data_IF_468714634965
#
_entry.id   IF_468714634965
#
_cell.length_a   1.000
_cell.length_b   1.000
_cell.length_c   1.000
_cell.angle_alpha   90.00
_cell.angle_beta   90.00
_cell.angle_gamma   90.00
#
_symmetry.space_group_name_H-M   'P 1'
#
loop_
_entity.id
_entity.type
_entity.pdbx_description
1 polymer ?
#
# COMPACT_ATOMS: atom_id res chain seq x y z
N UNK A 1 -47.93 59.51 -37.48
CA UNK A 1 -48.22 58.23 -36.73
C UNK A 1 -47.56 57.75 -36.19
N UNK A 2 -46.57 57.77 -35.36
CA UNK A 2 -46.38 57.58 -34.07
C UNK A 2 -46.92 56.34 -33.22
N UNK A 3 -46.10 55.30 -32.59
CA UNK A 3 -46.24 54.95 -31.81
C UNK A 3 -44.98 53.58 -31.55
N UNK A 4 -44.07 54.29 -30.55
CA UNK A 4 -43.01 53.74 -29.51
C UNK A 4 -44.00 52.90 -28.66
N UNK A 5 -43.28 51.75 -28.48
CA UNK A 5 -43.38 50.70 -27.26
C UNK A 5 -42.38 49.60 -27.39
N UNK A 6 -41.63 48.76 -26.75
CA UNK A 6 -41.05 49.45 -24.54
C UNK A 6 -40.02 48.05 -24.44
N UNK A 7 -39.00 48.41 -24.15
CA UNK A 7 -38.42 47.38 -23.10
C UNK A 7 -38.59 46.24 -22.92
N UNK A 8 -37.94 44.96 -22.69
CA UNK A 8 -36.23 44.87 -21.73
C UNK A 8 -36.04 43.58 -21.83
N UNK A 9 -34.52 43.30 -21.20
CA UNK A 9 -33.58 42.01 -22.07
C UNK A 9 -34.44 41.23 -21.23
N UNK A 10 -34.38 39.63 -21.49
CA UNK A 10 -34.51 38.69 -20.61
C UNK A 10 -33.52 37.89 -20.08
N UNK A 11 -32.66 37.76 -19.27
CA UNK A 11 -31.89 36.72 -18.70
C UNK A 11 -31.08 35.93 -19.61
N UNK A 12 -29.43 36.87 -19.17
CA UNK A 12 -28.46 35.87 -19.06
C UNK A 12 -28.89 34.61 -18.12
N UNK A 13 -28.43 33.48 -18.61
CA UNK A 13 -28.57 31.71 -17.74
C UNK A 13 -27.28 31.09 -18.16
N UNK A 14 -26.26 31.62 -17.53
CA UNK A 14 -25.38 31.57 -17.03
C UNK A 14 -25.22 30.00 -16.07
N UNK A 15 -25.52 28.98 -16.98
CA UNK A 15 -25.46 27.51 -16.08
C UNK A 15 -24.39 27.46 -15.88
N UNK A 16 -23.40 28.31 -14.93
CA UNK A 16 -22.11 27.39 -14.43
C UNK A 16 -22.30 25.42 -13.93
N UNK A 17 -22.51 24.78 -14.38
CA UNK A 17 -22.23 23.72 -14.10
C UNK A 17 -20.90 23.37 -13.42
N UNK A 18 -21.44 23.20 -12.11
CA UNK A 18 -19.99 23.00 -11.21
C UNK A 18 -20.00 21.33 -11.34
N UNK A 19 -18.83 21.11 -12.16
CA UNK A 19 -18.10 20.17 -12.60
C UNK A 19 -17.63 19.73 -11.23
N UNK A 20 -18.29 19.09 -9.89
CA UNK A 20 -17.66 18.07 -8.69
C UNK A 20 -16.67 17.36 -9.57
N UNK A 21 -15.45 17.71 -9.30
CA UNK A 21 -14.51 17.04 -9.19
C UNK A 21 -14.47 15.59 -8.16
N UNK A 22 -14.93 15.08 -8.18
CA UNK A 22 -14.25 13.69 -7.29
C UNK A 22 -13.69 13.19 -8.06
N UNK A 23 -12.95 13.64 -7.25
CA UNK A 23 -11.52 12.80 -7.45
C UNK A 23 -11.54 11.53 -7.21
N UNK A 24 -11.62 10.38 -8.39
CA UNK A 24 -11.80 9.17 -8.57
C UNK A 24 -10.16 8.73 -7.75
N UNK A 25 -9.86 8.77 -6.06
CA UNK A 25 -8.55 7.70 -6.02
C UNK A 25 -8.78 6.45 -6.52
N UNK A 26 -8.12 6.53 -7.83
CA UNK A 26 -7.60 4.89 -8.03
C UNK A 26 -7.15 4.68 -7.28
N UNK A 27 -7.21 3.01 -6.66
CA UNK A 27 -6.36 2.48 -5.46
C UNK A 27 -5.03 1.84 -6.71
N UNK A 28 -4.01 2.44 -7.31
CA UNK A 28 -3.20 2.08 -7.81
C UNK A 28 -2.25 1.40 -6.98
N UNK A 29 -1.59 -0.13 -7.74
CA UNK A 29 -0.49 -1.16 -7.46
C UNK A 29 0.57 -0.52 -6.83
N UNK A 30 1.06 -0.50 -5.54
CA UNK A 30 2.61 -0.14 -4.71
C UNK A 30 3.45 0.60 -5.90
N UNK A 31 3.57 1.78 -5.42
CA UNK A 31 4.60 2.79 -6.85
C UNK A 31 5.93 1.79 -7.00
N UNK A 32 6.31 0.84 -6.39
CA UNK A 32 7.54 0.31 -6.82
C UNK A 32 7.44 -1.05 -6.64
N UNK A 33 8.28 -1.38 -8.00
CA UNK A 33 8.19 -2.94 -7.73
C UNK A 33 8.46 -3.79 -6.22
N UNK A 34 9.76 -2.94 -5.67
CA UNK A 34 10.59 -3.85 -4.60
C UNK A 34 9.94 -2.57 -3.77
N UNK A 35 10.62 -2.82 -2.26
CA UNK A 35 10.86 -2.12 -1.09
C UNK A 35 12.16 -2.85 0.32
N UNK A 36 12.34 -2.17 0.65
CA UNK A 36 13.58 -2.82 1.49
C UNK A 36 13.67 -2.09 2.84
N UNK A 37 14.15 -2.43 4.10
CA UNK A 37 14.90 -2.01 4.83
C UNK A 37 16.16 -3.35 5.96
N UNK A 38 17.07 -2.14 5.60
CA UNK A 38 18.65 -2.74 5.50
C UNK A 38 18.50 -4.90 4.83
N UNK A 39 18.48 -5.78 5.40
CA UNK A 39 18.31 -6.98 4.71
C UNK A 39 16.84 -7.47 4.32
N UNK A 40 15.79 -6.92 5.17
CA UNK A 40 14.43 -7.22 4.88
C UNK A 40 13.86 -6.68 3.41
N UNK A 41 12.94 -7.53 3.03
CA UNK A 41 12.84 -7.10 1.14
C UNK A 41 11.47 -7.38 1.17
N UNK A 42 10.55 -6.98 0.43
CA UNK A 42 9.66 -6.75 0.01
C UNK A 42 9.65 -6.69 -1.62
N UNK A 43 9.13 -8.29 -1.94
CA UNK A 43 9.31 -8.44 -3.56
C UNK A 43 7.76 -8.87 -4.28
N UNK A 44 7.47 -8.65 -5.37
CA UNK A 44 6.81 -8.79 -5.94
C UNK A 44 6.66 -10.28 -6.62
N UNK A 45 5.64 -11.35 -6.07
CA UNK A 45 5.78 -13.11 -6.46
C UNK A 45 4.31 -13.13 -6.94
N UNK A 46 3.98 -14.46 -7.56
CA UNK A 46 2.94 -14.68 -8.44
C UNK A 46 1.91 -14.60 -7.43
N UNK A 47 1.26 -13.68 -7.75
CA UNK A 47 -0.28 -13.31 -7.03
C UNK A 47 -0.57 -12.57 -5.73
N UNK A 48 0.85 -11.95 -5.17
CA UNK A 48 1.13 -10.74 -4.21
C UNK A 48 2.79 -10.54 -4.25
N UNK A 49 3.08 -10.34 -2.62
CA UNK A 49 4.18 -9.74 -2.90
C UNK A 49 4.80 -11.41 -1.27
N UNK A 50 5.37 -11.09 -1.28
CA UNK A 50 6.62 -11.80 -0.09
C UNK A 50 7.74 -10.82 0.48
N UNK A 51 7.64 -10.74 1.82
CA UNK A 51 8.78 -9.86 2.87
C UNK A 51 9.16 -11.12 2.93
N UNK A 52 10.83 -11.58 2.65
CA UNK A 52 11.68 -11.71 2.88
C UNK A 52 12.45 -11.03 3.65
N UNK A 53 14.21 -11.48 3.96
CA UNK A 53 15.28 -11.22 5.10
C UNK A 53 15.13 -11.74 6.39
N UNK A 54 13.49 -12.35 6.81
CA UNK A 54 12.92 -12.30 8.33
C UNK A 54 14.08 -13.50 8.48
N UNK A 55 14.38 -13.89 10.03
CA UNK A 55 15.36 -14.88 10.26
C UNK A 55 14.12 -15.76 10.28
N UNK A 56 15.23 -17.31 9.24
CA UNK A 56 14.30 -18.46 9.55
C UNK A 56 12.67 -18.31 9.15
N UNK A 57 12.08 -17.69 8.36
CA UNK A 57 10.84 -16.81 8.28
C UNK A 57 10.81 -16.19 6.95
N UNK A 58 9.23 -15.67 6.51
CA UNK A 58 9.04 -15.36 5.43
C UNK A 58 7.50 -14.49 5.55
N UNK A 59 7.03 -13.54 4.58
CA UNK A 59 5.67 -13.61 5.11
C UNK A 59 5.32 -13.08 3.84
N UNK A 60 3.84 -13.96 3.36
CA UNK A 60 3.32 -13.94 1.98
C UNK A 60 2.03 -12.96 2.25
N UNK A 61 2.11 -11.92 1.01
CA UNK A 61 0.99 -10.88 1.57
C UNK A 61 -0.08 -11.21 -0.19
N UNK A 62 -1.04 -10.92 -0.12
CA UNK A 62 -2.18 -10.63 -1.27
C UNK A 62 -1.43 -9.43 -1.73
N UNK A 63 -1.54 -9.36 -3.16
CA UNK A 63 -1.76 -7.92 -3.74
C UNK A 63 -2.50 -6.54 -3.45
N UNK A 64 -1.79 -5.40 -2.56
CA UNK A 64 -1.76 -4.45 -2.23
C UNK A 64 -2.59 -3.74 -2.89
N UNK A 65 -3.41 -2.49 -2.53
CA UNK A 65 -3.89 -1.65 -3.83
C UNK A 65 -4.11 -0.57 -2.65
N UNK A 66 -2.75 0.17 -3.03
CA UNK A 66 -2.92 1.48 -1.75
C UNK A 66 -2.63 2.78 -2.73
N UNK A 67 -3.32 3.99 -2.00
CA UNK A 67 -3.12 5.03 -2.31
C UNK A 67 -2.20 5.62 -1.57
N UNK A 68 -1.40 7.06 -2.11
CA UNK A 68 -0.76 7.65 -1.10
C UNK A 68 -1.36 8.11 -0.12
N UNK A 69 -0.56 7.98 1.21
CA UNK A 69 -1.41 8.24 2.39
C UNK A 69 -2.52 7.16 3.04
N UNK A 70 -2.66 5.70 2.50
CA UNK A 70 -3.84 4.91 2.51
C UNK A 70 -2.92 3.77 3.53
N UNK A 71 -3.92 3.62 4.15
CA UNK A 71 -3.33 2.45 5.06
C UNK A 71 -4.65 0.86 4.40
N UNK A 72 -3.79 -0.19 5.19
CA UNK A 72 -4.72 -1.46 4.42
C UNK A 72 -4.08 -2.45 5.56
N UNK A 73 -5.36 -3.34 5.79
CA UNK A 73 -5.60 -4.73 6.44
C UNK A 73 -5.49 -5.45 5.62
N UNK A 74 -5.03 -6.56 5.85
CA UNK A 74 -4.91 -7.77 5.15
C UNK A 74 -4.81 -9.06 5.85
N UNK A 75 -5.25 -10.44 5.39
CA UNK A 75 -4.80 -11.26 5.59
C UNK A 75 -3.39 -11.76 5.19
N UNK A 76 -2.60 -11.78 5.29
CA UNK A 76 -1.24 -12.84 5.26
C UNK A 76 -0.84 -14.05 5.62
N UNK A 77 0.18 -14.77 5.55
CA UNK A 77 0.83 -16.02 6.23
C UNK A 77 1.75 -15.75 6.01
N UNK A 78 2.36 -15.84 7.57
CA UNK A 78 4.36 -15.84 8.07
C UNK A 78 4.05 -17.20 7.71
N UNK A 79 5.10 -17.87 7.51
CA UNK A 79 5.91 -18.87 6.92
C UNK A 79 7.20 -18.84 8.08
N UNK A 80 7.27 -19.61 9.15
CA UNK A 80 8.47 -19.88 10.05
C UNK A 80 9.15 -21.57 9.56
N UNK A 81 10.31 -21.82 9.54
CA UNK A 81 11.17 -22.98 9.56
C UNK A 81 10.90 -23.53 10.94
N UNK A 82 11.05 -24.51 11.10
CA UNK A 82 11.14 -25.70 12.77
C UNK A 82 11.74 -26.92 12.18
N UNK A 83 12.56 -26.83 11.51
CA UNK A 83 13.77 -27.64 11.78
C UNK A 83 13.71 -28.73 10.24
N UNK A 84 12.36 -29.10 10.61
CA UNK A 84 11.70 -30.01 9.10
C UNK A 84 11.58 -29.45 7.63
N UNK A 85 11.29 -27.92 7.80
CA UNK A 85 10.99 -26.96 6.58
C UNK A 85 9.97 -25.96 6.97
N UNK A 86 9.05 -25.43 6.80
CA UNK A 86 8.77 -23.91 6.72
C UNK A 86 6.42 -24.63 7.29
N UNK A 87 6.56 -24.10 8.52
CA UNK A 87 5.28 -24.28 8.68
C UNK A 87 4.15 -22.67 8.07
N UNK A 88 3.36 -22.70 8.05
CA UNK A 88 2.46 -21.34 7.91
C UNK A 88 1.42 -20.88 9.19
N UNK A 89 1.60 -19.78 9.11
CA UNK A 89 0.67 -19.28 10.51
C UNK A 89 0.04 -18.21 9.77
N UNK A 90 -1.52 -18.10 10.07
CA UNK A 90 -2.43 -17.11 9.81
C UNK A 90 -1.85 -15.81 10.54
N UNK A 91 -1.85 -14.39 9.75
CA UNK A 91 -1.34 -13.72 10.31
C UNK A 91 -2.41 -12.23 9.93
N UNK A 92 -2.62 -11.91 10.29
CA UNK A 92 -3.22 -10.00 10.09
C UNK A 92 -2.24 -8.79 9.76
N UNK A 93 -2.14 -8.39 8.75
CA UNK A 93 -1.22 -7.58 8.52
C UNK A 93 -1.85 -6.14 8.23
N UNK A 94 -1.03 -5.30 9.35
CA UNK A 94 -1.36 -3.75 8.47
C UNK A 94 -0.11 -2.93 8.21
N UNK A 95 -0.34 -1.88 7.44
CA UNK A 95 0.54 -0.80 6.84
C UNK A 95 -0.14 0.18 6.38
N UNK A 96 0.66 0.85 5.88
CA UNK A 96 0.10 2.42 5.64
C UNK A 96 1.81 2.59 4.30
N UNK A 97 1.06 3.51 3.76
CA UNK A 97 2.23 3.94 2.39
C UNK A 97 1.98 5.48 2.68
N UNK A 98 3.54 6.10 3.32
CA UNK A 98 3.39 7.76 3.23
C UNK A 98 2.80 8.14 2.34
N UNK A 99 2.28 9.87 2.78
CA UNK A 99 1.62 10.47 1.94
C UNK A 99 2.56 10.90 0.04
N UNK A 100 3.52 11.04 0.84
CA UNK A 100 5.04 11.38 -0.41
C UNK A 100 5.09 9.86 -0.67
N UNK A 101 4.75 8.74 -0.61
CA UNK A 101 4.88 7.48 -1.67
C UNK A 101 6.36 6.88 -1.30
N UNK A 102 7.59 7.18 -0.41
CA UNK A 102 8.20 7.18 -0.27
C UNK A 102 8.71 5.74 1.15
N UNK A 103 7.67 6.07 1.85
CA UNK A 103 7.81 4.90 2.98
C UNK A 103 6.80 3.81 3.06
N UNK A 104 6.57 2.68 3.25
CA UNK A 104 5.93 1.48 3.15
C UNK A 104 5.73 1.11 4.60
N UNK A 105 5.09 1.19 5.63
CA UNK A 105 5.15 0.37 6.63
C UNK A 105 3.96 -0.62 7.01
N UNK A 106 4.73 -1.81 7.28
CA UNK A 106 4.25 -3.18 7.17
C UNK A 106 4.11 -3.16 8.89
N UNK A 107 3.19 -3.94 9.46
CA UNK A 107 3.07 -4.41 10.97
C UNK A 107 2.25 -5.47 11.02
N UNK A 108 2.68 -6.35 12.29
CA UNK A 108 1.58 -7.57 12.44
C UNK A 108 2.34 -8.20 13.60
N UNK A 109 1.74 -9.30 14.24
CA UNK A 109 1.98 -10.00 15.25
C UNK A 109 1.96 -11.54 15.16
N UNK A 110 2.89 -12.49 15.27
CA UNK A 110 3.08 -13.55 15.38
C UNK A 110 3.49 -13.97 16.69
N UNK A 111 3.01 -15.19 17.25
CA UNK A 111 3.04 -15.51 18.44
C UNK A 111 3.25 -14.71 19.57
N UNK A 112 1.80 -13.87 19.57
CA UNK A 112 2.47 -12.49 21.07
C UNK A 112 3.39 -11.94 20.74
N UNK A 113 4.18 -11.89 19.46
CA UNK A 113 5.90 -10.73 19.03
C UNK A 113 4.68 -10.11 18.12
N UNK A 114 4.40 -8.48 18.71
CA UNK A 114 4.59 -7.63 17.29
C UNK A 114 6.13 -7.27 16.45
N UNK A 115 5.75 -7.42 15.47
CA UNK A 115 7.21 -6.72 14.39
C UNK A 115 6.20 -5.62 13.71
N UNK A 116 7.39 -4.83 13.08
CA UNK A 116 7.18 -3.94 12.52
C UNK A 116 8.85 -3.38 11.30
N UNK A 117 8.08 -3.09 10.08
CA UNK A 117 9.41 -2.82 9.19
C UNK A 117 8.76 -0.96 8.49
N UNK A 118 9.91 -0.40 8.14
CA UNK A 118 9.58 0.98 7.47
C UNK A 118 10.38 0.85 6.37
N UNK A 119 9.62 0.02 5.15
CA UNK A 119 10.39 0.08 3.97
C UNK A 119 10.77 1.16 3.08
N UNK A 120 11.55 1.75 2.28
CA UNK A 120 11.79 2.06 1.47
C UNK A 120 11.86 1.69 -0.37
N UNK A 121 11.31 2.50 -1.19
CA UNK A 121 11.47 1.88 -2.57
C UNK A 121 13.14 1.53 -2.44
N UNK A 122 13.47 0.44 -3.17
CA UNK A 122 14.23 -0.26 -3.44
C UNK A 122 14.80 -1.52 -3.37
N UNK A 123 15.81 -1.84 -3.70
CA UNK A 123 16.28 -3.54 -3.25
C UNK A 123 17.20 -3.61 -1.74
N UNK A 124 17.02 -4.54 -0.92
CA UNK A 124 17.49 -4.91 0.15
C UNK A 124 19.20 -4.84 -0.62
N UNK A 125 20.26 -4.12 0.77
CA UNK A 125 22.11 -3.62 0.04
C UNK A 125 22.38 -4.71 1.48
N UNK A 126 22.15 -5.01 2.01
CA UNK A 126 22.65 -6.15 3.27
C UNK A 126 21.93 -7.18 2.92
N UNK A 127 22.75 -8.00 3.74
CA UNK A 127 22.56 -9.58 4.13
C UNK A 127 22.17 -9.24 5.18
N UNK A 128 21.30 -10.78 6.05
CA UNK A 128 21.05 -10.93 7.52
C UNK A 128 22.04 -11.78 7.72
N UNK A 129 23.36 -11.63 8.04
CA UNK A 129 24.43 -12.60 8.16
C UNK A 129 24.18 -12.98 9.70
N UNK A 130 23.21 -12.49 10.68
CA UNK A 130 23.07 -12.59 12.10
C UNK A 130 22.20 -13.87 12.13
N UNK A 131 21.29 -14.59 11.53
CA UNK A 131 20.59 -15.35 11.80
C UNK A 131 20.76 -16.74 11.25
N UNK A 132 21.03 -17.38 12.18
CA UNK A 132 21.37 -18.79 11.96
C UNK A 132 20.10 -19.67 12.24
N UNK A 133 19.43 -20.70 11.66
CA UNK A 133 18.27 -21.33 11.55
C UNK A 133 18.67 -22.89 11.88
N UNK A 134 18.69 -23.30 13.36
CA UNK A 134 18.93 -24.62 13.70
C UNK A 134 17.60 -25.72 13.65
#
# INVERSE_FOLDING_TARGET
MRSFLLRKPLSVLLITALAGLTGCHTKDPLPADTWSEDCVQLSPVQGGYKLSGLCCAYLNLPVLNLSKGGTFTVNGTYFTFTGAGFAPIATVVDGKLSDNGKQLTIAYTVNQIAETHVLKPGVATATCDYCKCD
#
